data_IF_645275482708
#
_entry.id   IF_645275482708
#
_cell.length_a   1.000
_cell.length_b   1.000
_cell.length_c   1.000
_cell.angle_alpha   90.00
_cell.angle_beta   90.00
_cell.angle_gamma   90.00
#
_symmetry.space_group_name_H-M   'P 1'
#
loop_
_entity.id
_entity.type
_entity.pdbx_description
1 polymer ?
#
# COMPACT_ATOMS: atom_id res chain seq x y z
N UNK A 1 -73.08 -7.55 41.72
CA UNK A 1 -72.90 -7.37 40.45
C UNK A 1 -71.25 -6.60 40.51
N UNK A 2 -70.15 -6.81 40.12
CA UNK A 2 -69.02 -6.09 40.39
C UNK A 2 -68.39 -5.08 39.28
N UNK A 3 -67.88 -4.32 38.72
CA UNK A 3 -67.62 -3.71 37.35
C UNK A 3 -66.17 -3.00 38.56
N UNK A 4 -64.74 -3.85 38.15
CA UNK A 4 -63.77 -2.88 38.27
C UNK A 4 -63.05 -2.20 37.18
N UNK A 5 -62.91 -0.82 37.17
CA UNK A 5 -62.02 -0.30 36.45
C UNK A 5 -60.46 -0.54 36.38
N UNK A 6 -60.02 -1.54 35.13
CA UNK A 6 -58.78 -1.77 35.45
C UNK A 6 -58.32 -0.60 34.45
N UNK A 7 -57.30 0.34 35.24
CA UNK A 7 -56.56 1.72 34.40
C UNK A 7 -54.90 1.18 33.80
N UNK A 8 -55.71 0.88 32.50
CA UNK A 8 -54.13 0.22 32.06
C UNK A 8 -53.20 1.16 31.49
N UNK A 9 -51.72 1.05 32.83
CA UNK A 9 -50.58 2.10 32.16
C UNK A 9 -50.11 1.58 31.27
N UNK A 10 -49.48 2.68 30.15
CA UNK A 10 -48.74 2.24 28.87
C UNK A 10 -47.27 2.49 29.92
N UNK A 11 -46.57 1.04 29.89
CA UNK A 11 -45.47 0.81 29.65
C UNK A 11 -44.64 1.72 28.44
N UNK A 12 -44.65 3.00 29.08
CA UNK A 12 -43.39 4.28 28.45
C UNK A 12 -41.42 2.66 27.99
N UNK A 13 -41.84 2.19 26.53
CA UNK A 13 -41.10 2.34 25.82
C UNK A 13 -39.84 2.62 25.71
N UNK A 14 -38.64 2.79 26.86
CA UNK A 14 -37.56 2.94 26.87
C UNK A 14 -36.77 1.96 26.47
N UNK A 15 -37.27 2.06 24.93
CA UNK A 15 -35.73 1.62 23.68
C UNK A 15 -35.24 2.81 23.83
N UNK A 16 -34.08 2.88 23.96
CA UNK A 16 -33.07 4.10 23.55
C UNK A 16 -32.17 3.34 22.67
N UNK A 17 -32.63 3.66 21.20
CA UNK A 17 -31.97 3.12 20.17
C UNK A 17 -30.19 3.50 20.51
N UNK A 18 -29.58 2.60 20.72
CA UNK A 18 -28.59 2.18 21.02
C UNK A 18 -27.43 3.05 19.42
N UNK A 19 -27.62 3.89 19.34
CA UNK A 19 -27.01 4.14 18.02
C UNK A 19 -25.99 3.92 17.58
N UNK A 20 -25.38 2.77 16.88
CA UNK A 20 -24.50 1.99 16.13
C UNK A 20 -23.65 3.49 15.21
N UNK A 21 -22.99 4.08 15.97
CA UNK A 21 -21.85 5.15 15.57
C UNK A 21 -20.57 4.48 15.05
N UNK A 22 -21.02 3.95 13.71
CA UNK A 22 -20.35 3.34 12.74
C UNK A 22 -19.40 4.08 12.45
N UNK A 23 -18.25 4.62 13.18
CA UNK A 23 -17.27 5.52 12.99
C UNK A 23 -16.47 4.57 11.68
N UNK A 24 -16.86 5.16 10.82
CA UNK A 24 -16.20 4.88 9.57
C UNK A 24 -15.23 5.25 8.98
N UNK A 25 -13.90 5.02 9.17
CA UNK A 25 -12.92 5.73 8.98
C UNK A 25 -12.57 6.09 7.28
N UNK A 26 -12.41 7.40 7.43
CA UNK A 26 -12.46 7.53 5.43
C UNK A 26 -11.39 7.15 5.30
N UNK A 27 -11.37 6.14 4.51
CA UNK A 27 -9.46 5.45 4.01
C UNK A 27 -9.03 6.35 3.40
N UNK A 28 -7.52 6.75 3.78
CA UNK A 28 -7.03 7.71 2.98
C UNK A 28 -6.65 7.33 1.65
N UNK A 29 -6.34 6.25 1.67
CA UNK A 29 -6.20 5.51 -0.08
C UNK A 29 -7.56 4.83 -0.28
N UNK A 30 -7.64 5.20 -1.76
CA UNK A 30 -8.86 4.28 -2.95
C UNK A 30 -8.43 2.83 -3.12
N UNK A 31 -7.11 2.78 -3.88
CA UNK A 31 -6.35 2.37 -4.75
C UNK A 31 -4.62 2.00 -4.41
N UNK A 32 -4.45 0.95 -4.63
CA UNK A 32 -3.12 0.94 -4.43
C UNK A 32 -2.73 -0.38 -5.52
N UNK A 33 -1.69 -0.15 -6.03
CA UNK A 33 -1.29 -0.69 -7.39
C UNK A 33 0.54 -0.52 -6.68
N UNK A 34 0.79 -1.84 -7.26
CA UNK A 34 2.38 -2.17 -7.09
C UNK A 34 3.57 -3.41 -7.77
N UNK A 35 4.28 -2.69 -7.96
CA UNK A 35 5.55 -3.04 -9.54
C UNK A 35 6.85 -3.16 -9.01
N UNK A 36 7.40 -4.39 -9.40
CA UNK A 36 8.46 -4.53 -9.34
C UNK A 36 9.25 -4.91 -10.66
N UNK A 37 10.55 -4.77 -10.67
CA UNK A 37 11.64 -5.19 -11.89
C UNK A 37 12.95 -5.11 -11.87
N UNK A 38 13.13 -6.35 -11.98
CA UNK A 38 14.83 -6.90 -11.55
C UNK A 38 15.72 -6.64 -12.85
N UNK A 39 16.85 -5.96 -11.94
CA UNK A 39 17.71 -5.53 -12.60
C UNK A 39 18.99 -6.91 -12.63
N UNK A 40 19.21 -7.79 -13.62
CA UNK A 40 20.63 -8.73 -13.77
C UNK A 40 21.31 -7.84 -13.28
N UNK A 41 22.52 -7.91 -12.90
CA UNK A 41 24.21 -7.37 -12.36
C UNK A 41 24.65 -7.88 -13.98
N UNK A 42 25.38 -7.34 -14.57
CA UNK A 42 26.59 -7.41 -15.94
C UNK A 42 27.06 -8.98 -15.10
N UNK A 43 27.53 -8.83 -14.19
CA UNK A 43 28.35 -10.02 -13.49
C UNK A 43 28.00 -10.28 -12.14
N UNK A 44 27.38 -11.64 -11.62
CA UNK A 44 27.41 -11.83 -10.49
C UNK A 44 28.65 -12.97 -9.99
N UNK A 45 29.00 -12.44 -8.98
CA UNK A 45 30.44 -13.40 -8.39
C UNK A 45 29.17 -14.60 -8.09
N UNK A 46 29.84 -15.81 -8.22
CA UNK A 46 29.51 -17.04 -7.74
C UNK A 46 30.28 -18.14 -7.22
N UNK A 47 29.70 -19.05 -6.21
CA UNK A 47 30.48 -19.88 -5.51
C UNK A 47 31.48 -20.81 -6.93
N UNK A 48 32.31 -21.82 -6.04
CA UNK A 48 32.92 -22.42 -7.17
C UNK A 48 31.85 -23.93 -7.56
N UNK A 49 30.33 -23.92 -7.07
CA UNK A 49 29.25 -24.55 -7.70
C UNK A 49 28.60 -23.73 -8.68
N UNK A 50 28.78 -22.58 -8.95
CA UNK A 50 27.98 -21.55 -9.45
C UNK A 50 26.77 -20.90 -8.98
N UNK A 51 26.50 -21.04 -7.79
CA UNK A 51 25.52 -20.39 -7.14
C UNK A 51 25.80 -19.00 -6.56
N UNK A 52 24.94 -17.91 -6.93
CA UNK A 52 25.55 -16.64 -6.38
C UNK A 52 25.96 -16.65 -5.39
N UNK A 53 27.18 -15.77 -4.94
CA UNK A 53 26.82 -15.21 -3.70
C UNK A 53 25.65 -14.33 -2.60
N UNK A 54 26.31 -15.31 -1.29
CA UNK A 54 25.02 -14.16 -0.52
C UNK A 54 25.33 -13.07 -0.46
N UNK A 55 24.31 -11.96 -0.92
CA UNK A 55 24.60 -10.30 -0.96
C UNK A 55 24.57 -10.05 -2.67
N UNK A 56 24.77 -11.29 -3.68
CA UNK A 56 24.56 -10.50 -4.93
C UNK A 56 23.91 -10.89 -6.07
N UNK A 57 22.97 -11.12 -5.20
CA UNK A 57 21.46 -11.27 -6.10
C UNK A 57 20.92 -9.98 -7.26
N UNK A 58 19.74 -10.70 -7.75
CA UNK A 58 19.21 -9.56 -8.90
C UNK A 58 18.69 -8.21 -8.11
N UNK A 59 19.01 -6.97 -8.73
CA UNK A 59 18.63 -6.01 -7.72
C UNK A 59 17.30 -5.58 -8.45
N UNK A 60 16.50 -5.49 -7.33
CA UNK A 60 14.73 -5.46 -7.60
C UNK A 60 14.48 -3.99 -7.43
N UNK A 61 13.98 -3.23 -7.98
CA UNK A 61 13.31 -2.04 -7.61
C UNK A 61 11.97 -2.10 -7.30
N UNK A 62 11.44 -1.46 -6.54
CA UNK A 62 9.67 -1.51 -6.33
C UNK A 62 9.42 0.34 -6.75
N UNK A 63 8.11 -0.33 -7.17
CA UNK A 63 7.50 1.26 -7.47
C UNK A 63 6.15 1.02 -7.45
N UNK A 64 5.40 1.76 -6.27
CA UNK A 64 4.17 1.94 -6.12
C UNK A 64 3.18 2.97 -6.94
N UNK A 65 1.94 3.08 -6.99
CA UNK A 65 1.35 3.69 -7.07
C UNK A 65 -0.08 4.08 -6.53
N UNK A 66 -0.14 5.19 -6.01
CA UNK A 66 -1.45 5.12 -5.01
C UNK A 66 -2.57 5.81 -5.54
N UNK A 67 -3.94 6.24 -5.11
CA UNK A 67 -4.84 6.86 -5.56
C UNK A 67 -5.15 6.99 -3.93
N UNK A 68 -5.08 8.28 -4.03
CA UNK A 68 -5.81 8.86 -2.84
C UNK A 68 -6.35 10.02 -3.15
N UNK A 69 -7.61 10.46 -1.83
CA UNK A 69 -8.17 11.60 -1.72
C UNK A 69 -7.00 12.77 -2.05
N UNK A 70 -7.52 13.90 -2.85
CA UNK A 70 -6.78 15.08 -2.72
C UNK A 70 -6.15 15.82 -0.82
N UNK A 71 -4.73 16.25 -1.42
CA UNK A 71 -4.58 15.93 0.37
C UNK A 71 -2.83 15.99 0.80
N UNK A 72 -2.27 16.59 1.21
CA UNK A 72 -0.53 16.94 1.31
C UNK A 72 -0.84 15.47 2.24
N UNK A 73 -0.18 14.55 1.97
CA UNK A 73 0.52 13.30 2.77
C UNK A 73 2.25 12.70 3.07
N UNK A 74 2.38 12.47 3.90
CA UNK A 74 3.86 12.33 4.09
C UNK A 74 4.05 10.85 4.10
N UNK A 75 5.17 10.35 3.48
CA UNK A 75 5.72 8.88 3.34
C UNK A 75 6.58 8.94 4.32
N UNK A 76 6.65 7.62 4.91
CA UNK A 76 7.43 7.57 6.54
C UNK A 76 9.01 6.52 5.75
N UNK A 77 7.88 5.57 5.55
CA UNK A 77 9.05 4.60 5.49
C UNK A 77 8.21 2.86 5.00
N UNK A 78 8.64 1.87 3.70
CA UNK A 78 8.70 0.63 3.46
C UNK A 78 8.84 -0.37 3.69
N UNK A 79 8.33 -0.96 3.77
CA UNK A 79 9.09 -2.98 4.00
C UNK A 79 8.79 -4.02 2.56
N UNK A 80 9.61 -4.88 2.89
CA UNK A 80 9.27 -6.16 1.87
C UNK A 80 10.24 -7.37 2.43
N UNK A 81 9.30 -7.83 2.95
CA UNK A 81 10.21 -8.85 3.35
C UNK A 81 11.30 -8.31 4.92
N UNK A 82 12.24 -8.99 5.31
CA UNK A 82 13.43 -8.57 5.91
C UNK A 82 13.96 -6.89 5.39
N UNK A 83 13.66 -6.52 4.42
CA UNK A 83 14.34 -5.42 4.23
C UNK A 83 13.31 -4.03 4.34
N UNK A 84 14.29 -3.29 4.35
CA UNK A 84 13.72 -1.36 4.64
C UNK A 84 13.56 -0.74 3.67
N UNK A 85 13.44 0.25 3.36
CA UNK A 85 13.21 0.97 1.98
C UNK A 85 12.92 2.35 2.33
N UNK A 86 13.54 3.48 2.17
CA UNK A 86 12.88 4.84 1.87
C UNK A 86 12.04 5.18 0.93
N UNK A 87 11.50 6.13 1.01
CA UNK A 87 10.23 6.36 -0.18
C UNK A 87 10.66 7.80 -0.76
N UNK A 88 10.87 7.68 -1.95
CA UNK A 88 10.51 8.83 -2.89
C UNK A 88 9.18 9.09 -3.60
N UNK A 89 9.08 10.04 -3.23
CA UNK A 89 6.91 10.20 -3.18
C UNK A 89 7.20 11.31 -4.46
N UNK A 90 6.05 11.59 -5.48
CA UNK A 90 6.27 12.14 -6.47
C UNK A 90 4.56 11.94 -6.50
N UNK A 91 4.12 13.41 -6.28
CA UNK A 91 2.86 13.61 -6.65
C UNK A 91 2.47 13.84 -8.28
N UNK A 92 1.89 13.19 -8.96
CA UNK A 92 1.88 13.21 -10.71
C UNK A 92 0.60 14.28 -10.86
N UNK A 93 1.08 15.11 -11.82
CA UNK A 93 0.13 16.28 -12.32
C UNK A 93 -1.37 15.52 -12.91
N UNK A 94 -0.81 14.88 -13.93
CA UNK A 94 -1.72 14.32 -14.40
C UNK A 94 -2.64 12.48 -13.88
N UNK A 95 -3.83 12.23 -13.68
CA UNK A 95 -4.52 11.37 -12.88
C UNK A 95 -4.45 9.65 -14.03
N UNK A 96 -2.75 10.17 -14.85
CA UNK A 96 -2.69 9.07 -15.52
C UNK A 96 -1.07 8.42 -15.37
N UNK A 97 -0.63 7.42 -15.01
CA UNK A 97 0.36 6.76 -15.29
C UNK A 97 0.97 5.81 -15.97
N UNK A 98 1.60 6.00 -17.24
CA UNK A 98 2.51 4.55 -17.86
C UNK A 98 3.41 3.97 -17.05
N UNK A 99 3.11 2.73 -15.76
CA UNK A 99 3.92 2.16 -15.11
C UNK A 99 4.66 1.18 -15.63
N UNK A 100 4.44 0.76 -17.10
CA UNK A 100 5.70 -0.10 -17.95
C UNK A 100 4.86 -1.04 -18.87
N UNK A 101 5.58 -2.18 -19.26
CA UNK A 101 5.14 -2.99 -19.69
C UNK A 101 5.18 -4.46 -18.59
N UNK A 102 4.25 -5.28 -18.61
CA UNK A 102 3.99 -6.48 -17.71
C UNK A 102 4.73 -7.43 -18.51
N UNK A 103 5.76 -8.31 -17.64
CA UNK A 103 6.61 -8.91 -18.49
C UNK A 103 5.89 -10.33 -18.56
N UNK A 104 5.06 -10.55 -17.83
CA UNK A 104 3.98 -11.90 -18.11
C UNK A 104 3.32 -11.61 -19.55
N UNK A 105 2.67 -10.66 -19.37
CA UNK A 105 1.52 -10.77 -20.90
C UNK A 105 2.09 -9.54 -21.72
N UNK A 106 3.10 -9.10 -21.69
CA UNK A 106 3.85 -7.64 -22.91
C UNK A 106 2.64 -6.81 -23.03
N UNK A 107 1.61 -6.63 -22.06
CA UNK A 107 0.73 -5.37 -21.91
C UNK A 107 1.19 -4.38 -21.32
N UNK A 108 1.24 -3.00 -22.40
CA UNK A 108 1.40 -1.84 -21.38
C UNK A 108 0.74 -1.43 -20.08
N UNK A 109 1.25 -1.43 -19.14
CA UNK A 109 0.37 -1.10 -18.04
C UNK A 109 0.07 0.55 -17.72
N UNK A 110 -1.24 0.87 -17.77
CA UNK A 110 -1.94 2.24 -17.53
C UNK A 110 -2.81 2.22 -16.29
N UNK A 111 -2.63 2.99 -15.65
CA UNK A 111 -3.04 3.00 -13.80
C UNK A 111 -3.85 4.72 -14.06
N UNK A 112 -4.83 4.53 -13.78
CA UNK A 112 -6.10 5.88 -14.14
C UNK A 112 -6.66 6.04 -12.48
N UNK A 113 -6.11 7.52 -11.71
CA UNK A 113 -7.09 7.57 -10.98
C UNK A 113 -8.46 7.85 -10.91
N UNK A 114 -9.27 7.75 -10.53
CA UNK A 114 -10.93 7.91 -10.13
C UNK A 114 -11.14 9.43 -10.26
N UNK A 115 -12.08 9.51 -10.32
CA UNK A 115 -12.84 11.17 -10.31
C UNK A 115 -12.23 11.68 -8.71
N UNK A 116 -11.74 12.98 -8.59
CA UNK A 116 -11.23 13.69 -7.64
C UNK A 116 -9.82 12.78 -6.95
N UNK A 117 -9.61 11.95 -7.33
CA UNK A 117 -8.60 11.33 -6.41
C UNK A 117 -7.08 12.25 -7.38
N UNK A 118 -6.23 11.79 -6.36
CA UNK A 118 -4.72 12.08 -7.01
C UNK A 118 -4.23 10.84 -7.22
N UNK A 119 -2.65 11.05 -7.77
CA UNK A 119 -1.96 10.13 -7.64
C UNK A 119 -0.70 10.32 -7.74
N UNK A 120 -0.20 9.14 -6.61
CA UNK A 120 1.20 9.12 -5.93
C UNK A 120 1.82 8.36 -6.79
N UNK A 121 3.24 8.44 -7.23
CA UNK A 121 3.86 7.50 -7.73
C UNK A 121 4.91 7.61 -6.49
N UNK A 122 5.51 6.44 -5.95
CA UNK A 122 6.34 6.29 -4.77
C UNK A 122 7.13 5.00 -5.11
N UNK A 123 8.43 5.27 -5.26
CA UNK A 123 9.68 4.47 -5.59
C UNK A 123 10.17 4.31 -4.62
N UNK A 124 10.47 3.37 -4.50
CA UNK A 124 11.24 2.24 -2.99
C UNK A 124 12.76 2.46 -3.38
N UNK A 125 13.29 2.72 -2.33
CA UNK A 125 14.98 2.62 -2.27
C UNK A 125 15.41 2.04 -1.01
N UNK A 126 16.41 1.12 -1.15
CA UNK A 126 16.30 0.32 0.17
C UNK A 126 17.66 1.14 0.77
N UNK A 127 17.36 0.84 2.17
CA UNK A 127 18.05 1.53 3.10
C UNK A 127 18.84 0.17 3.98
N UNK A 128 19.91 0.50 4.64
CA UNK A 128 20.41 -0.06 5.80
C UNK A 128 19.50 -0.65 6.78
N UNK A 129 18.92 -1.69 6.99
CA UNK A 129 18.10 -2.04 8.35
C UNK A 129 19.09 -1.67 9.54
N UNK A 130 18.37 -1.00 10.43
CA UNK A 130 18.36 -0.06 11.58
C UNK A 130 18.41 -0.98 12.64
N UNK A 131 19.63 -1.51 13.54
CA UNK A 131 19.04 -2.51 14.51
C UNK A 131 18.26 -2.31 15.60
N UNK A 132 17.49 -3.73 15.51
CA UNK A 132 16.19 -3.70 16.34
C UNK A 132 14.89 -3.01 15.91
N UNK A 133 14.95 -2.56 14.96
CA UNK A 133 13.66 -2.49 14.30
C UNK A 133 13.10 -3.87 13.95
N UNK A 134 11.78 -4.19 13.80
CA UNK A 134 10.91 -4.97 13.72
C UNK A 134 10.74 -5.66 12.08
N UNK A 135 11.08 -7.39 11.82
CA UNK A 135 10.96 -7.80 10.81
C UNK A 135 9.55 -7.62 10.51
N UNK A 136 9.08 -7.25 9.45
CA UNK A 136 7.91 -7.55 9.23
C UNK A 136 7.57 -8.90 8.51
N UNK A 137 6.98 -10.17 9.19
CA UNK A 137 6.37 -11.62 9.02
C UNK A 137 5.89 -11.64 7.58
N UNK A 138 6.04 -12.31 6.29
CA UNK A 138 5.07 -12.83 5.66
C UNK A 138 5.40 -11.92 4.48
N UNK A 139 6.82 -11.54 4.03
CA UNK A 139 7.30 -11.06 2.52
C UNK A 139 6.12 -9.80 2.01
N UNK A 140 5.08 -9.52 2.35
CA UNK A 140 4.26 -8.62 2.15
C UNK A 140 4.96 -7.52 1.48
N UNK A 141 4.63 -6.27 0.81
CA UNK A 141 5.22 -5.46 0.89
C UNK A 141 4.20 -4.17 1.65
N UNK A 142 4.76 -3.26 2.48
CA UNK A 142 4.00 -2.33 3.71
C UNK A 142 4.99 -1.07 3.71
N UNK A 143 3.79 -0.38 3.70
CA UNK A 143 4.05 1.27 3.78
C UNK A 143 3.76 1.89 4.94
N UNK A 144 4.20 2.65 5.58
CA UNK A 144 3.70 3.63 6.72
C UNK A 144 4.02 5.63 6.04
N UNK A 145 2.77 6.17 6.73
CA UNK A 145 2.86 7.62 6.45
C UNK A 145 1.81 8.19 7.80
N UNK A 146 1.89 9.71 6.84
CA UNK A 146 1.23 10.38 7.37
C UNK A 146 0.16 11.49 6.96
N UNK A 147 -0.70 11.51 7.09
CA UNK A 147 -2.12 12.57 6.69
C UNK A 147 -2.19 13.17 7.98
N UNK A 148 -1.63 14.38 8.01
CA UNK A 148 -1.63 15.65 8.73
C UNK A 148 -1.05 14.93 10.40
N UNK A 149 -1.62 15.00 11.50
CA UNK A 149 -1.12 14.08 12.28
C UNK A 149 -1.47 12.94 12.63
N UNK A 150 -2.28 12.61 12.08
CA UNK A 150 -3.00 11.08 11.82
C UNK A 150 -2.02 9.60 10.85
N UNK A 151 -1.49 8.66 12.02
CA UNK A 151 -0.65 7.67 11.06
C UNK A 151 -1.45 6.65 10.46
N UNK A 152 -0.96 6.13 8.90
CA UNK A 152 -1.53 5.29 8.28
C UNK A 152 -0.51 4.26 7.99
N UNK A 153 -1.21 2.80 7.55
CA UNK A 153 -0.50 1.49 7.38
C UNK A 153 -1.25 1.04 6.05
N UNK A 154 -0.20 0.46 5.04
CA UNK A 154 -0.82 0.32 3.78
C UNK A 154 -0.19 -1.30 3.99
N UNK A 155 -0.75 -2.10 3.35
CA UNK A 155 -0.80 -3.03 2.87
C UNK A 155 -0.28 -3.51 1.56
N UNK A 156 0.32 -4.00 0.00
CA UNK A 156 0.26 -4.05 -1.06
C UNK A 156 0.00 -5.62 -1.28
N UNK A 157 -1.00 -6.41 -1.69
CA UNK A 157 -1.12 -7.27 -1.71
C UNK A 157 -0.18 -8.42 -2.82
N UNK A 158 -0.37 -7.63 -3.91
CA UNK A 158 0.05 -7.76 -5.05
C UNK A 158 0.90 -6.73 -5.82
N UNK A 159 1.72 -8.05 -6.37
CA UNK A 159 3.07 -7.04 -7.02
C UNK A 159 3.12 -7.31 -8.67
N UNK A 160 3.50 -6.87 -9.43
CA UNK A 160 3.23 -7.32 -11.03
C UNK A 160 4.72 -6.89 -11.31
N UNK A 161 4.96 -7.81 -12.06
CA UNK A 161 6.72 -7.48 -12.83
C UNK A 161 6.57 -6.72 -14.20
N UNK A 162 7.55 -6.11 -14.10
CA UNK A 162 7.68 -4.79 -15.45
C UNK A 162 8.90 -5.43 -16.02
N UNK A 163 8.91 -5.04 -17.45
CA UNK A 163 9.66 -5.64 -18.27
C UNK A 163 10.95 -4.16 -17.84
N UNK A 164 12.51 -4.39 -17.59
CA UNK A 164 13.13 -3.42 -17.85
C UNK A 164 13.37 -3.29 -19.50
N UNK A 165 13.36 -2.01 -19.84
CA UNK A 165 13.45 -1.34 -21.44
C UNK A 165 15.27 -1.84 -21.34
N UNK A 166 15.73 -2.32 -22.07
CA UNK A 166 17.13 -2.50 -22.03
C UNK A 166 18.05 -0.87 -22.32
N UNK A 167 18.76 -0.44 -21.73
CA UNK A 167 20.04 0.66 -21.42
C UNK A 167 20.11 0.77 -22.74
N UNK A 168 20.15 1.64 -23.58
CA UNK A 168 20.72 2.07 -24.47
C UNK A 168 21.60 2.84 -24.58
#
# INVERSE_FOLDING_TARGET
MKKANKKLVPLLFLLLPVGWACSQTKQVFRKSYGYYSERLPGNIPVDPNGNPLPGFGPDTLYTLYMETAAGELNWDSAWVGEKTFTIIAQLLQDPVAKAGIEKSGNQPVIIRAGKGAVLWRLDLVPVEPVPGKAVIPGGKLMIKGRKGKKKFEVHISSLVELTIPPSV
#
